data_IF_260417298768
#
_entry.id   IF_260417298768
#
_cell.length_a   1.000
_cell.length_b   1.000
_cell.length_c   1.000
_cell.angle_alpha   90.00
_cell.angle_beta   90.00
_cell.angle_gamma   90.00
#
_symmetry.space_group_name_H-M   'P 1'
#
loop_
_entity.id
_entity.type
_entity.pdbx_description
1 polymer ?
#
# COMPACT_ATOMS: atom_id res chain seq x y z
N UNK A 1 16.89 16.96 -5.86
CA UNK A 1 16.94 15.81 -7.04
C UNK A 1 15.40 15.25 -7.41
N UNK A 2 15.16 14.55 -8.27
CA UNK A 2 13.31 14.19 -8.80
C UNK A 2 13.35 13.12 -7.71
N UNK A 3 11.57 13.20 -7.12
CA UNK A 3 11.41 12.71 -5.84
C UNK A 3 11.55 11.27 -6.49
N UNK A 4 11.99 10.23 -5.27
CA UNK A 4 11.75 9.13 -5.25
C UNK A 4 10.62 7.96 -4.81
N UNK A 5 9.97 8.36 -2.89
CA UNK A 5 9.05 7.44 -2.73
C UNK A 5 7.68 7.97 -3.11
N UNK A 6 7.22 7.33 -2.97
CA UNK A 6 5.46 7.57 -3.85
C UNK A 6 4.92 8.41 -2.62
N UNK A 7 3.39 9.35 -3.45
CA UNK A 7 2.41 9.50 -2.35
C UNK A 7 1.10 8.94 -2.94
N UNK A 8 0.11 8.01 -1.91
CA UNK A 8 -0.44 7.39 -2.40
C UNK A 8 -1.88 8.31 -1.47
N UNK A 9 -2.82 8.65 -2.05
CA UNK A 9 -3.74 9.81 -1.72
C UNK A 9 -5.18 9.13 -1.92
N UNK A 10 -5.90 9.47 -0.48
CA UNK A 10 -7.33 8.36 -1.16
C UNK A 10 -8.42 9.32 -0.65
N UNK A 11 -9.24 9.20 -2.15
CA UNK A 11 -10.13 9.89 -2.45
C UNK A 11 -11.38 9.59 -1.53
N UNK A 12 -12.00 11.07 -1.73
CA UNK A 12 -13.20 11.43 -1.05
C UNK A 12 -13.91 12.71 -0.82
N UNK A 13 -14.66 12.59 0.01
CA UNK A 13 -15.84 14.14 0.28
C UNK A 13 -14.86 15.27 -0.28
N UNK A 14 -13.64 15.26 0.19
CA UNK A 14 -12.57 16.54 -0.11
C UNK A 14 -11.72 16.66 -1.32
N UNK A 15 -11.86 15.34 -2.19
CA UNK A 15 -10.82 15.55 -3.16
C UNK A 15 -12.37 16.21 -4.46
N UNK A 16 -13.67 15.30 -4.02
CA UNK A 16 -14.90 15.47 -5.11
C UNK A 16 -14.75 17.56 -5.71
N UNK A 17 -14.41 17.99 -5.08
CA UNK A 17 -14.35 19.76 -5.47
C UNK A 17 -13.56 19.63 -7.12
N UNK A 18 -14.15 20.97 -7.76
CA UNK A 18 -13.61 20.81 -8.83
C UNK A 18 -11.97 21.49 -8.72
N UNK A 19 -10.71 20.99 -9.18
CA UNK A 19 -9.41 21.14 -9.44
C UNK A 19 -8.66 20.90 -8.08
N UNK A 20 -9.58 20.18 -7.31
CA UNK A 20 -8.64 19.51 -6.17
C UNK A 20 -8.21 18.29 -6.20
N UNK A 21 -8.46 17.16 -7.34
CA UNK A 21 -7.85 15.99 -8.07
C UNK A 21 -6.87 16.84 -8.55
N UNK A 22 -6.47 17.27 -9.26
CA UNK A 22 -5.49 18.09 -10.28
C UNK A 22 -4.41 18.98 -9.50
N UNK A 23 -4.83 19.76 -8.56
CA UNK A 23 -4.39 20.24 -7.27
C UNK A 23 -3.03 19.00 -6.11
N UNK A 24 -3.56 17.86 -6.17
CA UNK A 24 -2.94 16.82 -5.54
C UNK A 24 -2.01 15.87 -6.64
N UNK A 25 -2.43 15.74 -7.39
CA UNK A 25 -1.79 15.12 -8.82
C UNK A 25 -0.27 16.42 -8.93
N UNK A 26 -0.73 17.46 -8.88
CA UNK A 26 0.53 18.87 -9.04
C UNK A 26 1.32 19.00 -8.13
N UNK A 27 0.85 18.48 -6.75
CA UNK A 27 1.50 18.97 -5.62
C UNK A 27 2.02 17.13 -5.04
N UNK A 28 2.00 16.21 -6.43
CA UNK A 28 2.79 15.07 -5.82
C UNK A 28 2.45 13.70 -5.57
N UNK A 29 0.78 13.74 -5.60
CA UNK A 29 0.33 12.60 -5.17
C UNK A 29 0.64 11.65 -6.75
N UNK A 30 0.92 10.30 -6.82
CA UNK A 30 1.49 9.32 -7.70
C UNK A 30 0.02 8.50 -7.76
N UNK A 31 -0.87 8.24 -6.39
CA UNK A 31 -1.47 6.59 -7.13
C UNK A 31 -2.74 7.31 -5.99
N UNK A 32 -4.10 7.40 -6.50
CA UNK A 32 -5.49 7.33 -5.83
C UNK A 32 -6.29 6.29 -5.13
N UNK A 33 -6.20 6.05 -4.18
CA UNK A 33 -6.94 4.86 -3.59
C UNK A 33 -7.89 5.18 -3.27
N UNK A 34 -8.87 3.92 -3.18
CA UNK A 34 -10.33 4.52 -3.29
C UNK A 34 -11.12 3.11 -2.06
N UNK A 35 -11.27 4.00 -0.90
CA UNK A 35 -11.38 2.99 0.16
C UNK A 35 -12.91 2.26 -0.18
N UNK A 36 -13.24 0.87 -0.84
CA UNK A 36 -14.74 0.17 -0.51
C UNK A 36 -15.37 -0.43 0.40
N UNK A 37 -14.71 0.26 1.70
CA UNK A 37 -15.46 0.23 3.03
C UNK A 37 -16.43 1.07 3.00
N UNK A 38 -16.48 2.56 2.23
CA UNK A 38 -17.13 3.33 2.08
C UNK A 38 -17.45 3.64 0.58
N UNK A 39 -18.71 4.19 0.44
CA UNK A 39 -19.24 4.68 -0.75
C UNK A 39 -19.97 3.35 -1.75
N UNK A 40 -20.59 3.79 -3.15
CA UNK A 40 -21.11 2.65 -3.42
C UNK A 40 -20.50 2.85 -4.78
N UNK A 41 -20.10 2.02 -5.72
CA UNK A 41 -20.12 1.54 -6.80
C UNK A 41 -20.08 2.74 -7.84
N UNK A 42 -21.10 3.19 -7.99
CA UNK A 42 -21.13 4.34 -9.24
C UNK A 42 -20.51 5.60 -8.04
N UNK A 43 -20.50 5.88 -6.71
CA UNK A 43 -19.79 6.65 -6.30
C UNK A 43 -18.12 6.42 -6.75
N UNK A 44 -17.58 5.86 -6.46
CA UNK A 44 -16.53 5.33 -6.93
C UNK A 44 -16.04 5.25 -8.66
N UNK A 45 -16.95 5.20 -9.72
CA UNK A 45 -17.20 4.85 -10.50
C UNK A 45 -16.88 6.62 -11.08
N UNK A 46 -17.30 7.47 -10.29
CA UNK A 46 -17.36 8.90 -10.62
C UNK A 46 -16.01 9.64 -10.31
N UNK A 47 -15.55 8.97 -9.33
CA UNK A 47 -13.92 9.49 -8.88
C UNK A 47 -13.05 8.95 -9.65
N UNK A 48 -13.12 7.66 -10.14
CA UNK A 48 -11.85 7.27 -11.20
C UNK A 48 -12.06 8.12 -12.16
N UNK A 49 -13.17 8.50 -13.15
CA UNK A 49 -12.93 9.35 -14.20
C UNK A 49 -12.70 10.64 -13.75
N UNK A 50 -13.23 11.22 -12.73
CA UNK A 50 -12.37 12.78 -12.33
C UNK A 50 -10.84 12.18 -12.06
N UNK A 51 -10.37 11.27 -11.68
CA UNK A 51 -8.96 11.18 -11.78
C UNK A 51 -8.24 11.04 -12.59
N UNK A 52 -8.91 9.96 -13.96
CA UNK A 52 -8.39 9.63 -15.00
C UNK A 52 -8.14 11.62 -16.15
N UNK A 53 -9.67 12.38 -16.04
CA UNK A 53 -9.87 13.23 -16.17
C UNK A 53 -8.63 14.36 -15.90
N UNK A 54 -8.13 14.21 -14.74
CA UNK A 54 -7.22 14.68 -14.08
C UNK A 54 -6.07 14.43 -14.55
N UNK A 55 -5.43 13.20 -14.34
CA UNK A 55 -4.42 12.41 -14.88
C UNK A 55 -3.77 13.18 -16.20
N UNK A 56 -5.11 13.05 -17.07
CA UNK A 56 -5.18 13.56 -18.80
C UNK A 56 -4.61 15.14 -19.19
N UNK A 57 -5.47 16.04 -17.94
CA UNK A 57 -5.36 16.94 -17.98
C UNK A 57 -4.22 17.73 -17.78
N UNK A 58 -3.15 17.29 -16.48
CA UNK A 58 -1.90 17.60 -16.08
C UNK A 58 -1.04 16.78 -16.91
N UNK A 59 -1.16 16.05 -17.75
CA UNK A 59 -0.18 15.27 -18.55
C UNK A 59 0.81 13.89 -17.31
N UNK A 60 0.06 14.18 -16.13
CA UNK A 60 1.17 13.07 -14.89
C UNK A 60 0.49 11.60 -15.52
N UNK A 61 1.24 10.81 -14.79
CA UNK A 61 0.81 8.96 -14.64
C UNK A 61 0.35 9.45 -12.86
N UNK A 62 -1.03 8.52 -13.13
CA UNK A 62 -1.58 8.73 -11.61
C UNK A 62 -2.13 6.79 -11.88
N UNK A 63 -2.06 6.25 -10.72
CA UNK A 63 -2.16 4.63 -10.85
C UNK A 63 -3.31 4.37 -10.14
N UNK A 64 -3.92 3.29 -9.85
CA UNK A 64 -5.21 3.85 -9.29
C UNK A 64 -5.44 2.08 -8.65
N UNK A 65 -5.51 2.47 -7.09
CA UNK A 65 -5.35 1.06 -5.95
C UNK A 65 -6.96 0.61 -5.72
N UNK A 66 -7.21 0.07 -5.87
CA UNK A 66 -8.67 -0.89 -4.77
C UNK A 66 -8.14 -1.12 -3.75
N UNK A 67 -8.86 -0.61 -2.44
CA UNK A 67 -8.49 -0.86 -1.24
C UNK A 67 -10.14 -1.93 -0.87
N UNK A 68 -10.14 -2.74 -0.81
CA UNK A 68 -10.61 -3.90 -0.15
C UNK A 68 -11.36 -3.14 1.61
N UNK A 69 -12.66 -4.02 2.05
CA UNK A 69 -12.97 -3.96 3.32
C UNK A 69 -12.18 -4.83 3.99
N UNK A 70 -12.18 -5.98 3.04
CA UNK A 70 -12.12 -7.16 4.05
C UNK A 70 -13.04 -8.52 4.84
N UNK A 71 -12.64 -9.34 5.04
CA UNK A 71 -13.72 -10.21 6.01
C UNK A 71 -13.03 -9.39 7.25
N UNK A 72 -14.18 -9.15 8.21
CA UNK A 72 -13.75 -8.33 9.75
C UNK A 72 -14.97 -9.14 10.60
N UNK A 73 -14.50 -8.87 11.48
CA UNK A 73 -15.70 -9.04 12.53
C UNK A 73 -16.68 -7.57 13.37
N UNK A 74 -17.71 -7.82 13.56
CA UNK A 74 -18.43 -6.88 14.10
C UNK A 74 -19.27 -7.19 15.12
N UNK A 75 -19.71 -6.45 16.08
CA UNK A 75 -21.19 -6.59 16.64
C UNK A 75 -22.34 -6.53 15.90
N UNK A 76 -23.13 -6.98 16.43
CA UNK A 76 -24.71 -7.02 16.13
C UNK A 76 -25.27 -5.75 16.75
N UNK A 77 -26.35 -5.11 16.83
CA UNK A 77 -27.38 -4.32 16.94
C UNK A 77 -27.29 -4.41 18.40
N UNK A 78 -27.60 -3.01 18.86
CA UNK A 78 -27.98 -2.71 20.38
C UNK A 78 -29.41 -2.54 20.22
N UNK A 79 -30.45 -2.46 21.04
CA UNK A 79 -31.77 -2.16 21.20
C UNK A 79 -31.92 -0.59 21.16
N UNK A 80 -31.12 0.02 22.01
CA UNK A 80 -30.71 1.39 21.68
C UNK A 80 -29.95 2.30 20.95
N UNK A 81 -29.21 1.57 19.78
CA UNK A 81 -28.56 2.07 19.51
C UNK A 81 -26.94 1.87 19.71
N UNK A 82 -26.83 2.08 20.84
CA UNK A 82 -25.79 2.42 22.36
C UNK A 82 -25.68 1.76 23.61
N UNK A 83 -25.01 1.54 24.34
CA UNK A 83 -24.76 0.87 25.36
C UNK A 83 -23.44 1.51 26.04
N UNK A 84 -23.61 1.82 27.65
CA UNK A 84 -22.30 2.30 28.19
C UNK A 84 -21.96 0.98 28.86
N UNK A 85 -20.86 0.39 28.48
CA UNK A 85 -20.34 -0.62 29.14
C UNK A 85 -18.96 -0.45 30.47
N UNK A 86 -19.67 -0.57 31.62
CA UNK A 86 -18.99 -0.12 32.78
C UNK A 86 -17.53 -1.53 32.87
N UNK A 87 -16.22 -1.11 33.27
CA UNK A 87 -15.70 -2.32 34.07
C UNK A 87 -16.02 -2.59 34.87
N UNK A 88 -15.55 -4.07 35.03
CA UNK A 88 -15.56 -5.01 35.51
C UNK A 88 -16.77 -6.12 35.77
N UNK A 89 -17.92 -4.93 35.03
CA UNK A 89 -19.46 -6.20 34.57
C UNK A 89 -19.36 -6.80 33.16
N UNK A 90 -19.91 -8.03 33.94
CA UNK A 90 -20.00 -9.45 32.81
C UNK A 90 -20.37 -8.87 31.97
N UNK A 91 -20.26 -9.22 30.52
CA UNK A 91 -20.66 -9.08 29.26
C UNK A 91 -20.76 -10.44 28.05
N UNK A 92 -21.68 -10.81 27.62
CA UNK A 92 -21.65 -11.90 26.94
C UNK A 92 -21.44 -11.67 25.04
N UNK A 93 -20.76 -12.25 24.75
CA UNK A 93 -21.21 -12.31 23.11
C UNK A 93 -21.56 -13.19 22.51
N UNK A 94 -22.90 -13.12 22.37
CA UNK A 94 -24.17 -14.49 22.27
C UNK A 94 -23.77 -14.76 20.69
N UNK A 95 -24.47 -16.03 20.07
CA UNK A 95 -24.73 -16.44 18.99
C UNK A 95 -26.36 -15.79 18.72
N UNK A 96 -26.98 -16.17 19.47
CA UNK A 96 -28.34 -15.14 18.68
C UNK A 96 -28.07 -13.56 18.17
N UNK A 97 -29.10 -13.93 17.23
CA UNK A 97 -29.40 -12.49 15.97
C UNK A 97 -29.91 -11.19 17.35
N UNK A 98 -30.45 -11.44 18.40
CA UNK A 98 -30.89 -10.78 19.11
C UNK A 98 -30.12 -9.11 19.16
N UNK A 99 -31.39 -7.82 19.13
CA UNK A 99 -30.61 -6.55 19.96
C UNK A 99 -30.12 -7.01 21.41
N UNK A 100 -28.83 -6.58 21.48
CA UNK A 100 -28.06 -6.57 22.30
C UNK A 100 -28.33 -5.42 23.14
N UNK A 101 -28.17 -5.53 24.42
CA UNK A 101 -28.10 -4.54 25.69
C UNK A 101 -26.88 -4.84 26.64
N UNK A 102 -26.49 -4.10 27.62
CA UNK A 102 -26.04 -4.32 28.69
C UNK A 102 -25.26 -4.91 29.13
N UNK A 103 -25.94 -6.15 29.15
CA UNK A 103 -25.16 -7.20 29.22
C UNK A 103 -24.95 -8.53 28.50
N UNK A 104 -25.47 -8.02 27.29
CA UNK A 104 -25.28 -9.18 26.03
C UNK A 104 -25.10 -8.10 24.30
N UNK A 105 -24.46 -9.01 23.56
CA UNK A 105 -24.78 -8.46 22.24
C UNK A 105 -24.03 -9.60 20.86
N UNK A 106 -24.97 -9.35 19.93
CA UNK A 106 -24.76 -10.80 19.29
C UNK A 106 -22.77 -9.95 18.23
N UNK A 107 -22.35 -11.02 18.00
CA UNK A 107 -21.34 -11.49 16.64
C UNK A 107 -21.55 -11.66 15.22
N UNK A 108 -20.93 -11.18 14.53
CA UNK A 108 -21.66 -11.83 12.68
C UNK A 108 -20.49 -12.60 12.63
N UNK A 109 -19.27 -12.83 12.82
CA UNK A 109 -18.49 -14.41 13.02
C UNK A 109 -19.09 -15.77 14.27
N UNK A 110 -19.74 -16.26 13.52
CA UNK A 110 -20.77 -17.24 14.33
C UNK A 110 -19.61 -18.11 14.75
N UNK A 111 -18.71 -18.10 14.31
CA UNK A 111 -17.60 -19.46 14.43
C UNK A 111 -16.45 -19.17 15.92
N UNK A 112 -16.93 -17.50 16.01
CA UNK A 112 -15.92 -17.05 17.05
C UNK A 112 -15.50 -17.84 18.59
N UNK A 113 -17.12 -18.61 19.05
CA UNK A 113 -17.31 -19.46 20.45
C UNK A 113 -16.27 -20.38 20.48
N UNK A 114 -15.39 -21.17 19.15
CA UNK A 114 -14.86 -22.19 18.51
C UNK A 114 -13.69 -21.85 18.56
N UNK A 115 -12.82 -20.67 18.54
CA UNK A 115 -11.59 -20.04 17.90
C UNK A 115 -11.18 -19.43 19.23
N UNK A 116 -11.81 -18.96 20.32
CA UNK A 116 -11.49 -18.11 21.74
C UNK A 116 -11.71 -19.61 22.69
N UNK A 117 -10.51 -19.15 23.52
CA UNK A 117 -10.23 -19.57 24.90
C UNK A 117 -10.36 -18.76 25.99
N UNK A 118 -11.02 -19.33 27.46
CA UNK A 118 -10.32 -18.65 28.59
C UNK A 118 -9.30 -17.95 28.65
N UNK A 119 -8.98 -16.91 28.99
CA UNK A 119 -8.05 -16.22 29.20
C UNK A 119 -7.44 -15.58 28.24
N UNK A 120 -8.30 -15.07 26.49
CA UNK A 120 -8.12 -14.50 25.57
C UNK A 120 -9.10 -13.00 25.89
N UNK A 121 -8.23 -12.43 24.60
CA UNK A 121 -8.83 -10.42 24.91
C UNK A 121 -9.58 -10.78 23.63
N UNK A 122 -10.80 -10.03 23.62
CA UNK A 122 -11.49 -9.45 22.61
C UNK A 122 -11.80 -7.92 23.07
N UNK A 123 -11.20 -7.31 21.92
CA UNK A 123 -11.14 -5.70 21.64
C UNK A 123 -12.18 -5.48 21.29
N UNK A 124 -12.93 -4.31 21.25
CA UNK A 124 -14.30 -3.60 20.93
C UNK A 124 -14.04 -2.16 20.53
N UNK A 125 -14.36 -1.95 18.81
CA UNK A 125 -14.69 -0.76 18.50
C UNK A 125 -12.92 -0.51 18.34
N UNK A 126 -11.97 -1.22 18.21
CA UNK A 126 -10.66 -0.67 17.68
C UNK A 126 -9.53 -0.65 18.83
N UNK A 127 -10.25 -1.18 20.12
CA UNK A 127 -9.69 -1.01 20.76
C UNK A 127 -10.18 -0.43 22.16
N UNK A 128 -11.34 0.50 22.23
CA UNK A 128 -11.75 1.07 22.99
C UNK A 128 -12.12 0.75 24.27
N UNK A 129 -12.86 -0.79 24.10
CA UNK A 129 -13.57 -1.44 25.00
C UNK A 129 -12.74 -2.58 24.69
N UNK A 130 -11.86 -3.33 25.75
CA UNK A 130 -11.13 -4.78 26.26
C UNK A 130 -12.46 -5.50 27.42
N UNK A 131 -12.55 -7.06 26.58
CA UNK A 131 -12.90 -7.71 26.87
C UNK A 131 -11.99 -8.78 27.04
N UNK A 132 -11.98 -9.67 28.56
CA UNK A 132 -11.77 -10.63 28.81
C UNK A 132 -12.05 -11.87 29.25
N UNK A 133 -12.60 -12.92 28.41
CA UNK A 133 -12.97 -14.57 27.85
C UNK A 133 -12.54 -14.96 29.45
N UNK A 134 -14.09 -15.09 29.63
CA UNK A 134 -14.02 -16.19 31.12
C UNK A 134 -14.33 -17.45 30.89
N UNK A 135 -14.99 -17.93 29.98
CA UNK A 135 -16.06 -19.22 29.86
C UNK A 135 -15.89 -19.23 28.42
N UNK A 136 -16.53 -20.32 27.80
CA UNK A 136 -17.72 -20.89 26.62
C UNK A 136 -18.87 -21.18 26.87
N UNK A 137 -19.83 -20.79 27.03
CA UNK A 137 -20.80 -21.57 27.37
C UNK A 137 -21.94 -22.21 26.45
N UNK A 138 -21.82 -23.28 25.94
CA UNK A 138 -22.14 -23.56 24.64
C UNK A 138 -22.16 -22.85 23.72
N UNK A 139 -22.06 -21.87 23.12
CA UNK A 139 -21.95 -21.09 21.85
C UNK A 139 -22.01 -19.31 22.46
N UNK A 140 -22.42 -19.31 23.77
CA UNK A 140 -22.25 -17.64 24.04
C UNK A 140 -20.35 -17.75 25.11
N UNK A 141 -19.98 -16.37 24.22
CA UNK A 141 -18.59 -16.45 25.21
C UNK A 141 -18.95 -15.61 26.49
N UNK A 142 -18.35 -15.47 27.66
CA UNK A 142 -18.49 -14.94 28.96
C UNK A 142 -17.47 -14.10 28.83
N UNK A 143 -17.69 -13.07 28.85
CA UNK A 143 -16.48 -12.03 29.57
C UNK A 143 -16.47 -10.89 30.69
N UNK A 144 -15.67 -10.56 31.12
CA UNK A 144 -15.51 -9.52 31.96
C UNK A 144 -15.09 -8.12 31.28
N UNK A 145 -15.89 -7.18 31.61
CA UNK A 145 -15.21 -5.85 30.63
C UNK A 145 -14.26 -5.22 31.53
N UNK A 146 -13.23 -5.05 31.19
CA UNK A 146 -11.68 -5.04 31.67
C UNK A 146 -11.44 -2.80 31.62
N UNK A 147 -12.39 -2.08 30.68
CA UNK A 147 -12.52 -0.86 30.77
C UNK A 147 -13.67 -0.15 30.23
N UNK A 148 -14.20 0.86 30.98
CA UNK A 148 -15.46 1.41 30.31
C UNK A 148 -15.40 2.25 29.39
N UNK A 149 -16.69 2.16 28.36
CA UNK A 149 -16.76 2.92 27.36
C UNK A 149 -17.73 3.20 26.74
N UNK A 150 -18.32 3.84 25.57
CA UNK A 150 -19.88 3.75 24.93
C UNK A 150 -19.33 2.58 23.83
N UNK A 151 -20.48 1.76 23.34
CA UNK A 151 -20.18 0.92 22.95
C UNK A 151 -21.43 1.23 21.62
N UNK A 152 -21.39 1.29 19.77
CA UNK A 152 -23.07 1.41 19.25
C UNK A 152 -22.63 0.01 17.92
N UNK A 153 -23.80 0.25 17.72
CA UNK A 153 -24.20 -1.20 16.91
C UNK A 153 -22.67 -1.01 15.88
N UNK A 154 -22.72 -2.59 15.25
CA UNK A 154 -21.63 -2.94 14.13
C UNK A 154 -20.09 -2.31 14.41
N UNK A 155 -19.22 -1.93 15.52
CA UNK A 155 -18.61 -2.00 16.10
C UNK A 155 -17.37 -2.95 15.78
N UNK A 156 -16.61 -2.66 15.27
CA UNK A 156 -15.73 -4.10 14.59
C UNK A 156 -15.17 -4.66 16.09
N UNK A 157 -14.94 -6.07 15.89
CA UNK A 157 -14.56 -6.59 16.89
C UNK A 157 -12.80 -7.36 16.42
N UNK A 158 -11.81 -7.29 17.42
CA UNK A 158 -10.88 -7.90 17.26
C UNK A 158 -10.39 -9.10 18.12
N UNK A 159 -9.42 -9.62 17.95
CA UNK A 159 -8.87 -10.91 19.00
C UNK A 159 -7.93 -11.24 19.10
N UNK A 160 -6.98 -10.10 19.32
CA UNK A 160 -5.51 -10.00 19.63
C UNK A 160 -4.87 -11.85 19.59
N UNK A 161 -4.22 -12.61 18.49
CA UNK A 161 -3.50 -13.37 19.04
C UNK A 161 -3.90 -15.29 18.79
N UNK A 162 -5.59 -14.66 17.94
CA UNK A 162 -6.57 -15.83 17.92
C UNK A 162 -6.01 -15.78 16.51
N UNK A 163 -6.08 -17.07 15.84
CA UNK A 163 -6.45 -17.30 14.37
C UNK A 163 -7.89 -17.41 14.29
N UNK A 164 -8.67 -16.17 13.19
CA UNK A 164 -9.75 -16.48 12.85
C UNK A 164 -9.95 -17.27 11.60
N UNK A 165 -10.87 -18.22 11.94
CA UNK A 165 -11.60 -18.97 10.30
C UNK A 165 -12.50 -18.04 9.39
N UNK A 166 -12.10 -16.87 9.08
CA UNK A 166 -12.45 -16.18 8.15
C UNK A 166 -12.08 -16.46 6.89
N UNK A 167 -13.20 -16.15 6.08
CA UNK A 167 -13.43 -16.83 4.55
C UNK A 167 -11.88 -15.78 3.55
N UNK A 168 -11.41 -16.22 2.71
CA UNK A 168 -10.26 -15.59 2.06
C UNK A 168 -10.66 -13.84 1.42
N UNK A 169 -11.90 -13.94 0.88
CA UNK A 169 -12.55 -12.76 0.68
C UNK A 169 -14.21 -12.92 0.90
N UNK A 170 -14.65 -11.87 0.86
CA UNK A 170 -16.04 -11.42 1.78
C UNK A 170 -16.81 -11.31 0.50
N UNK A 171 -18.01 -11.70 0.45
CA UNK A 171 -19.08 -11.24 -0.93
C UNK A 171 -19.28 -10.04 -1.44
N UNK A 172 -18.58 -9.28 -0.49
CA UNK A 172 -18.54 -7.72 -0.62
C UNK A 172 -16.94 -7.52 -1.56
N UNK A 173 -16.26 -8.08 -1.41
CA UNK A 173 -14.61 -7.62 -2.09
C UNK A 173 -14.48 -8.41 -2.34
N UNK A 174 -15.34 -9.57 -3.10
CA UNK A 174 -15.39 -10.20 -4.55
C UNK A 174 -16.07 -9.40 -5.65
N UNK A 175 -17.51 -8.69 -5.16
CA UNK A 175 -17.77 -7.78 -6.07
C UNK A 175 -17.07 -6.32 -6.39
N UNK A 176 -16.48 -6.14 -5.44
CA UNK A 176 -15.34 -5.06 -5.22
C UNK A 176 -14.38 -4.92 -6.43
N UNK A 177 -13.69 -6.50 -6.24
CA UNK A 177 -12.71 -6.38 -6.94
C UNK A 177 -13.30 -7.21 -8.47
N UNK A 178 -14.34 -7.29 -9.02
CA UNK A 178 -14.31 -7.58 -10.08
C UNK A 178 -14.91 -6.02 -10.76
N UNK A 179 -15.36 -5.25 -10.35
CA UNK A 179 -15.62 -3.89 -10.36
C UNK A 179 -14.05 -3.40 -11.16
N UNK A 180 -13.27 -3.35 -9.98
CA UNK A 180 -12.08 -2.66 -10.22
C UNK A 180 -11.13 -3.48 -11.73
N UNK A 181 -11.10 -4.97 -11.81
CA UNK A 181 -10.62 -5.79 -13.27
C UNK A 181 -12.09 -4.71 -13.81
N UNK A 182 -13.04 -4.48 -14.10
CA UNK A 182 -13.73 -3.54 -14.70
C UNK A 182 -13.34 -2.55 -15.18
N UNK A 183 -13.19 -1.69 -14.21
CA UNK A 183 -12.39 -0.46 -14.38
C UNK A 183 -11.11 -0.72 -14.51
N UNK A 184 -10.26 -1.54 -14.86
CA UNK A 184 -8.67 -1.62 -15.37
C UNK A 184 -8.00 -0.71 -14.26
N UNK A 185 -8.59 -1.05 -13.05
CA UNK A 185 -7.59 -0.35 -11.71
C UNK A 185 -6.21 -1.34 -11.64
N UNK A 186 -5.04 -0.84 -10.92
CA UNK A 186 -3.50 -1.06 -11.19
C UNK A 186 -3.48 -2.08 -9.84
N UNK A 187 -4.06 -1.40 -8.73
CA UNK A 187 -3.36 -2.05 -7.33
C UNK A 187 -4.89 -2.81 -6.40
N UNK A 188 -4.98 -3.98 -6.39
CA UNK A 188 -5.95 -4.37 -4.95
C UNK A 188 -5.08 -4.28 -3.81
N UNK A 189 -5.44 -3.17 -2.82
CA UNK A 189 -4.98 -3.73 -1.17
C UNK A 189 -5.59 -4.40 -0.83
N UNK A 190 -5.13 -5.72 -0.37
CA UNK A 190 -6.23 -6.83 0.12
C UNK A 190 -6.52 -6.62 1.98
N UNK A 191 -7.22 -6.55 2.74
CA UNK A 191 -7.56 -6.37 4.35
C UNK A 191 -8.14 -7.37 4.52
N UNK A 192 -6.79 -7.43 5.92
CA UNK A 192 -6.76 -8.48 6.88
C UNK A 192 -6.40 -10.01 6.34
N UNK A 193 -5.31 -9.81 5.84
CA UNK A 193 -4.57 -11.14 4.86
C UNK A 193 -3.88 -11.37 6.44
N UNK A 194 -4.38 -13.24 6.49
CA UNK A 194 -3.28 -13.75 7.12
C UNK A 194 -2.40 -14.83 6.93
N UNK A 195 -2.66 -15.54 5.50
CA UNK A 195 -2.03 -16.18 4.55
C UNK A 195 -2.25 -16.59 3.38
N UNK A 196 -1.25 -17.26 3.01
CA UNK A 196 -1.34 -16.94 1.24
C UNK A 196 -2.04 -17.53 0.95
N UNK A 197 -3.08 -18.75 1.20
CA UNK A 197 -4.16 -18.72 0.31
C UNK A 197 -5.18 -17.87 0.37
N UNK A 198 -5.22 -16.75 1.25
CA UNK A 198 -5.99 -15.33 1.02
C UNK A 198 -5.49 -14.82 -0.39
N UNK A 199 -4.23 -14.67 -0.65
CA UNK A 199 -3.84 -13.80 -1.73
C UNK A 199 -4.10 -14.66 -2.86
N UNK A 200 -3.37 -15.62 -3.03
CA UNK A 200 -3.78 -16.69 -4.20
C UNK A 200 -5.53 -16.72 -4.22
N UNK A 201 -6.49 -16.75 -3.61
CA UNK A 201 -7.66 -16.48 -4.10
C UNK A 201 -8.22 -15.61 -4.39
N UNK A 202 -7.23 -14.51 -4.19
CA UNK A 202 -7.57 -13.10 -4.98
C UNK A 202 -7.46 -13.15 -6.66
N UNK A 203 -5.77 -13.93 -5.97
CA UNK A 203 -5.26 -13.86 -7.54
C UNK A 203 -5.95 -14.27 -8.47
N UNK A 204 -6.56 -15.47 -7.46
CA UNK A 204 -7.27 -16.64 -9.35
C UNK A 204 -8.72 -15.66 -9.68
N UNK A 205 -9.30 -15.18 -8.70
CA UNK A 205 -10.76 -14.57 -8.81
C UNK A 205 -10.33 -13.06 -9.90
N UNK A 206 -9.19 -12.24 -9.97
CA UNK A 206 -8.58 -11.11 -11.12
C UNK A 206 -8.36 -12.71 -11.95
N UNK A 207 -7.63 -12.92 -12.30
CA UNK A 207 -7.34 -14.23 -13.29
C UNK A 207 -8.55 -14.30 -14.20
N UNK A 208 -9.93 -14.77 -13.21
CA UNK A 208 -11.01 -15.45 -14.02
C UNK A 208 -12.00 -14.77 -14.34
N UNK A 209 -11.48 -12.89 -14.20
CA UNK A 209 -12.15 -11.69 -14.67
C UNK A 209 -11.64 -11.25 -15.81
N UNK A 210 -10.32 -11.70 -16.31
CA UNK A 210 -9.01 -11.18 -16.72
C UNK A 210 -8.87 -9.68 -16.59
N UNK A 211 -8.85 -9.57 -15.57
CA UNK A 211 -7.96 -8.55 -14.92
C UNK A 211 -6.60 -8.90 -14.79
N UNK A 212 -5.99 -7.34 -14.38
CA UNK A 212 -4.45 -7.30 -14.03
C UNK A 212 -3.75 -6.65 -13.18
N UNK A 213 -4.50 -6.73 -12.06
CA UNK A 213 -4.47 -5.75 -10.93
C UNK A 213 -3.15 -6.28 -10.01
N UNK A 214 -2.41 -5.61 -9.51
CA UNK A 214 -1.18 -6.25 -8.69
C UNK A 214 -1.93 -6.41 -7.13
N UNK A 215 -1.57 -7.09 -6.58
CA UNK A 215 -2.17 -7.72 -4.85
C UNK A 215 -1.11 -7.40 -4.24
N UNK A 216 -1.59 -6.65 -3.25
CA UNK A 216 -1.10 -5.63 -2.03
C UNK A 216 -1.53 -5.97 -0.76
N UNK A 217 -1.32 -7.10 -0.21
CA UNK A 217 -2.16 -7.61 0.80
C UNK A 217 -1.57 -6.64 2.01
N UNK A 218 -2.51 -6.23 2.99
CA UNK A 218 -2.22 -5.85 4.33
C UNK A 218 -2.16 -6.11 5.49
N UNK A 219 -0.84 -5.60 6.09
CA UNK A 219 -0.50 -6.85 7.25
C UNK A 219 -1.22 -6.10 8.36
N UNK A 220 -2.01 -6.44 9.17
CA UNK A 220 -3.18 -5.71 9.78
C UNK A 220 -3.45 -6.72 11.48
N UNK A 221 -2.55 -7.79 11.27
CA UNK A 221 -2.76 -8.29 12.46
C UNK A 221 -2.04 -9.18 12.82
N UNK A 222 -1.52 -9.56 14.09
CA UNK A 222 -0.04 -10.67 14.61
C UNK A 222 -0.44 -12.14 13.35
N UNK A 223 -0.97 -12.53 12.59
CA UNK A 223 -0.83 -13.86 12.09
C UNK A 223 -0.52 -13.46 10.88
N UNK A 224 -1.00 -12.67 10.28
CA UNK A 224 -0.06 -11.83 8.94
C UNK A 224 1.34 -11.86 9.41
N UNK A 225 1.44 -10.96 10.37
CA UNK A 225 2.48 -10.96 10.88
C UNK A 225 3.54 -12.30 10.85
N UNK A 226 3.05 -13.50 11.87
CA UNK A 226 3.66 -15.08 11.79
C UNK A 226 3.61 -15.10 10.33
N UNK A 227 2.87 -14.76 9.84
CA UNK A 227 2.87 -15.90 7.80
C UNK A 227 3.45 -14.77 7.20
N UNK A 228 4.26 -13.96 7.67
CA UNK A 228 4.36 -12.47 6.51
C UNK A 228 5.36 -12.71 5.45
N UNK A 229 6.71 -14.01 5.64
CA UNK A 229 7.44 -14.22 4.69
C UNK A 229 6.71 -15.11 3.44
N UNK A 230 5.77 -16.00 3.71
CA UNK A 230 4.79 -16.84 2.64
C UNK A 230 3.74 -15.79 2.03
N UNK A 231 3.20 -14.75 2.85
CA UNK A 231 2.10 -14.07 2.28
C UNK A 231 3.29 -13.51 1.19
N UNK A 232 3.97 -12.66 1.73
CA UNK A 232 5.21 -12.13 0.54
C UNK A 232 5.28 -12.59 -0.69
N UNK A 233 5.68 -14.16 0.00
CA UNK A 233 6.04 -14.77 -1.46
C UNK A 233 5.35 -15.17 -2.90
N UNK A 234 4.06 -14.78 -2.40
CA UNK A 234 2.66 -14.90 -3.19
C UNK A 234 2.15 -13.46 -3.69
N UNK A 235 3.11 -12.84 -3.05
CA UNK A 235 1.98 -11.24 -3.08
C UNK A 235 3.49 -10.29 -4.69
N UNK A 236 2.08 -9.60 -4.36
CA UNK A 236 3.01 -8.22 -5.47
C UNK A 236 4.03 -6.92 -5.12
N UNK A 237 2.98 -6.91 -4.06
CA UNK A 237 3.66 -5.72 -2.62
C UNK A 237 2.99 -6.05 -1.51
N UNK A 238 2.77 -5.39 -0.70
CA UNK A 238 2.55 -5.08 0.78
C UNK A 238 2.28 -3.84 1.05
N UNK A 239 1.39 -3.57 2.27
CA UNK A 239 1.03 -2.82 2.91
C UNK A 239 0.89 -2.81 4.52
N UNK A 240 1.68 -1.79 5.04
CA UNK A 240 1.71 -1.86 6.24
C UNK A 240 1.04 -1.20 7.14
N UNK A 241 -0.27 -1.60 7.64
CA UNK A 241 -1.60 -0.52 7.77
C UNK A 241 -1.13 -0.38 9.68
N UNK A 242 -0.57 0.31 10.03
CA UNK A 242 0.09 0.63 11.34
C UNK A 242 -1.15 0.68 12.36
N UNK A 243 -2.15 1.63 12.01
CA UNK A 243 -3.71 1.49 12.81
C UNK A 243 -4.01 -0.06 13.35
N UNK A 244 -4.56 -0.67 11.94
CA UNK A 244 -5.10 -1.92 12.25
C UNK A 244 -4.03 -2.31 13.08
N UNK A 245 -2.94 -2.87 13.10
CA UNK A 245 -1.76 -3.32 13.43
C UNK A 245 -1.73 -3.06 15.01
N UNK A 246 -1.55 -1.94 15.31
CA UNK A 246 -1.33 -1.18 16.65
C UNK A 246 -2.85 -1.65 17.38
N UNK A 247 -4.12 -2.41 16.95
CA UNK A 247 -4.79 -2.74 17.28
C UNK A 247 -4.61 -4.30 18.06
N UNK A 248 -4.11 -5.38 16.98
CA UNK A 248 -3.47 -6.61 17.86
C UNK A 248 -2.73 -6.84 17.89
N UNK A 249 -1.61 -6.05 17.98
CA UNK A 249 -0.32 -6.04 18.49
C UNK A 249 -0.09 -4.78 19.34
N UNK A 250 1.20 -4.81 20.58
CA UNK A 250 1.51 -3.96 21.69
C UNK A 250 2.11 -2.73 20.47
N UNK A 251 1.45 -1.55 20.94
CA UNK A 251 2.10 -0.15 20.19
C UNK A 251 3.96 -0.31 20.04
N UNK A 252 4.22 -0.56 21.09
CA UNK A 252 6.01 -0.38 21.06
C UNK A 252 6.43 -1.71 20.35
N UNK A 253 5.65 -2.79 19.67
CA UNK A 253 6.36 -3.74 18.94
C UNK A 253 5.98 -3.01 17.45
N UNK A 254 5.06 -2.18 16.89
CA UNK A 254 4.66 -1.90 15.81
C UNK A 254 5.96 -1.48 15.04
N UNK A 255 6.80 -0.55 15.68
CA UNK A 255 8.02 0.16 14.87
C UNK A 255 8.83 -1.05 14.06
N UNK A 256 9.22 -2.21 15.33
CA UNK A 256 9.68 -3.32 14.70
C UNK A 256 9.28 -4.18 13.60
N UNK A 257 7.88 -4.23 13.83
CA UNK A 257 7.35 -5.19 12.67
C UNK A 257 7.26 -4.02 11.23
N UNK A 258 7.29 -2.85 11.82
CA UNK A 258 7.23 -2.27 10.29
C UNK A 258 8.52 -2.29 9.69
N UNK A 259 9.78 -1.84 10.36
CA UNK A 259 11.41 -2.20 10.10
C UNK A 259 11.44 -3.20 9.51
N UNK A 260 11.11 -4.73 9.95
CA UNK A 260 11.34 -5.63 9.53
C UNK A 260 10.31 -6.08 8.52
N UNK A 261 9.13 -6.01 8.05
CA UNK A 261 8.62 -5.63 7.10
C UNK A 261 8.98 -5.09 5.75
N UNK A 262 9.67 -3.75 6.17
CA UNK A 262 10.35 -3.13 4.86
C UNK A 262 11.39 -4.19 4.43
N UNK A 263 12.36 -4.26 5.16
CA UNK A 263 13.77 -4.67 5.21
C UNK A 263 13.12 -5.81 3.68
N UNK A 264 12.15 -6.74 4.31
CA UNK A 264 11.83 -8.50 3.45
C UNK A 264 11.23 -7.69 2.48
N UNK A 265 10.51 -6.78 2.07
CA UNK A 265 10.03 -6.51 0.99
C UNK A 265 11.06 -6.00 -0.08
N UNK A 266 12.03 -5.11 0.79
CA UNK A 266 13.36 -4.50 -0.08
C UNK A 266 13.78 -5.71 -0.75
N UNK A 267 14.60 -6.87 0.55
CA UNK A 267 15.08 -8.19 -0.18
C UNK A 267 14.58 -8.58 -1.24
N UNK A 268 13.22 -8.83 -0.94
CA UNK A 268 12.46 -9.29 -2.23
C UNK A 268 12.27 -8.67 -3.19
N UNK A 269 12.54 -7.46 -3.83
CA UNK A 269 12.30 -6.29 -4.59
C UNK A 269 10.72 -5.97 -4.45
N UNK A 270 10.15 -6.54 -3.55
CA UNK A 270 8.48 -6.11 -3.98
C UNK A 270 8.22 -4.78 -3.17
N UNK A 271 7.45 -3.88 -3.98
CA UNK A 271 7.12 -3.05 -3.35
C UNK A 271 6.48 -2.53 -1.83
N UNK A 272 6.60 -1.89 -0.77
CA UNK A 272 5.82 -1.88 0.16
C UNK A 272 5.38 -0.21 0.51
N UNK A 273 4.19 0.16 1.16
CA UNK A 273 3.39 1.38 1.38
C UNK A 273 3.23 1.33 3.00
N UNK A 274 3.91 2.26 3.35
CA UNK A 274 3.47 2.58 5.16
C UNK A 274 2.08 3.37 4.88
N UNK A 275 1.12 2.93 5.59
CA UNK A 275 0.23 3.65 5.68
C UNK A 275 -0.55 3.82 6.90
N UNK A 276 -1.74 4.73 7.13
CA UNK A 276 -2.25 5.16 8.27
C UNK A 276 -1.50 5.89 9.33
N UNK A 277 -1.76 7.01 10.37
CA UNK A 277 -1.52 8.11 10.83
C UNK A 277 -0.23 8.44 10.36
N UNK A 278 -0.04 8.76 9.61
CA UNK A 278 0.85 9.81 8.67
C UNK A 278 0.73 11.16 9.19
N UNK A 279 -0.09 11.83 8.54
CA UNK A 279 -0.05 12.92 8.68
C UNK A 279 -1.17 13.71 9.85
N UNK A 280 -2.18 12.67 10.55
CA UNK A 280 -3.64 12.24 10.83
C UNK A 280 -3.93 13.98 11.75
N UNK A 281 -3.61 14.58 11.87
CA UNK A 281 -3.42 15.70 12.58
C UNK A 281 -3.62 17.13 11.64
N UNK A 282 -3.35 17.09 10.05
CA UNK A 282 -3.90 17.90 8.66
C UNK A 282 -4.91 17.06 8.43
N UNK A 283 -5.69 16.52 8.88
CA UNK A 283 -7.23 16.29 8.46
C UNK A 283 -8.15 17.60 9.32
N UNK A 284 -7.42 18.28 10.96
CA UNK A 284 -8.39 19.56 11.02
C UNK A 284 -7.44 20.48 10.90
N UNK A 285 -5.45 20.52 10.72
CA UNK A 285 -4.55 21.61 10.40
C UNK A 285 -4.02 21.63 9.29
N UNK A 286 -3.82 22.99 9.45
CA UNK A 286 -2.69 23.32 8.33
C UNK A 286 -1.68 22.60 8.02
N UNK A 287 -1.11 22.17 8.95
CA UNK A 287 0.70 21.71 9.38
C UNK A 287 0.47 20.62 10.39
N UNK A 288 1.17 19.48 9.79
CA UNK A 288 1.10 18.60 10.89
C UNK A 288 1.97 18.84 11.90
N UNK A 289 2.07 18.03 13.04
CA UNK A 289 3.24 17.77 14.15
C UNK A 289 4.62 17.63 14.15
N UNK A 290 5.26 17.65 15.04
CA UNK A 290 7.40 17.12 15.27
C UNK A 290 6.74 15.90 14.62
N UNK A 291 5.90 15.04 15.58
CA UNK A 291 6.33 13.47 15.95
C UNK A 291 5.98 13.00 14.29
N UNK A 292 4.73 13.56 14.01
CA UNK A 292 4.24 12.80 12.26
C UNK A 292 5.22 13.30 11.29
N UNK A 293 5.57 14.46 11.65
CA UNK A 293 7.04 14.49 10.53
C UNK A 293 8.47 13.70 10.30
N UNK A 294 8.52 13.41 11.77
CA UNK A 294 9.61 11.90 12.28
C UNK A 294 8.88 10.92 11.77
N UNK A 295 7.56 10.82 12.25
CA UNK A 295 7.31 9.28 11.53
C UNK A 295 7.24 9.15 10.09
N UNK A 296 7.02 9.96 9.28
CA UNK A 296 6.68 10.10 7.96
C UNK A 296 8.65 10.18 7.90
N UNK A 297 9.53 10.35 8.18
CA UNK A 297 10.90 10.34 7.85
C UNK A 297 10.90 9.22 8.23
N UNK A 298 11.29 8.60 9.38
CA UNK A 298 11.89 7.67 9.27
C UNK A 298 10.85 6.15 8.69
N UNK A 299 9.67 6.19 8.10
CA UNK A 299 9.11 5.01 7.39
C UNK A 299 9.97 5.26 5.74
N UNK A 300 10.42 6.45 5.33
CA UNK A 300 11.14 6.91 4.27
C UNK A 300 12.78 6.32 4.84
N UNK A 301 13.67 6.51 5.54
CA UNK A 301 14.78 5.99 6.05
C UNK A 301 14.62 4.62 6.39
N UNK A 302 13.70 3.51 6.59
CA UNK A 302 13.65 1.87 6.74
C UNK A 302 13.47 1.61 5.41
N UNK A 303 12.74 2.33 4.29
CA UNK A 303 13.39 2.52 2.81
C UNK A 303 11.81 1.96 2.15
N UNK A 304 10.72 2.39 2.66
CA UNK A 304 9.95 2.45 2.07
C UNK A 304 9.49 2.68 0.66
N UNK A 305 8.73 1.79 -0.70
CA UNK A 305 8.14 2.51 -1.54
C UNK A 305 7.47 3.49 -1.79
N UNK A 306 6.53 3.21 -1.06
CA UNK A 306 5.43 4.93 -1.00
C UNK A 306 5.15 4.93 0.71
N UNK A 307 4.36 6.11 0.75
CA UNK A 307 3.63 6.55 1.87
C UNK A 307 2.21 6.91 1.48
N UNK A 308 1.08 6.60 2.47
CA UNK A 308 -0.49 6.84 2.19
C UNK A 308 -1.17 8.12 3.24
N UNK A 309 -1.89 8.76 2.60
CA UNK A 309 -3.01 9.57 3.40
C UNK A 309 -3.74 9.03 3.32
N UNK A 310 -4.98 8.78 4.46
CA UNK A 310 -6.21 8.51 4.69
C UNK A 310 -7.37 9.70 4.96
N UNK A 311 -7.44 9.81 5.76
CA UNK A 311 -8.78 10.75 5.90
C UNK A 311 -7.89 12.08 6.02
N UNK A 312 -6.76 12.48 5.72
CA UNK A 312 -6.46 13.70 5.28
C UNK A 312 -6.75 14.28 3.80
N UNK A 313 -6.46 13.31 3.29
CA UNK A 313 -6.91 13.50 1.69
C UNK A 313 -8.40 13.66 1.23
N UNK A 314 -8.77 12.14 2.04
CA UNK A 314 -10.31 11.70 1.51
C UNK A 314 -12.10 12.68 2.32
N UNK A 315 -11.30 13.30 3.45
CA UNK A 315 -12.31 14.03 4.42
C UNK A 315 -11.65 15.26 5.17
N UNK A 316 -10.50 15.35 5.07
CA UNK A 316 -9.84 16.50 5.79
C UNK A 316 -10.30 17.39 5.48
N UNK A 317 -9.88 18.90 5.85
CA UNK A 317 -9.93 20.41 5.91
C UNK A 317 -8.56 20.60 4.68
N UNK A 318 -7.73 20.14 4.50
CA UNK A 318 -6.39 20.47 3.93
C UNK A 318 -5.47 19.33 2.81
N UNK A 319 -6.59 18.98 1.93
CA UNK A 319 -5.61 17.73 1.32
C UNK A 319 -4.78 18.38 0.83
N UNK A 320 -4.73 19.38 0.02
CA UNK A 320 -3.64 19.77 -1.02
C UNK A 320 -2.90 19.82 -0.03
N UNK A 321 -2.60 20.89 1.16
CA UNK A 321 -1.34 20.97 2.13
C UNK A 321 -0.62 19.34 2.55
N UNK A 322 -1.87 19.06 3.01
CA UNK A 322 -1.45 17.42 3.17
C UNK A 322 -0.64 16.90 2.51
N UNK A 323 -0.97 16.46 1.27
CA UNK A 323 -0.10 15.94 -0.02
C UNK A 323 1.29 17.08 -0.14
N UNK A 324 1.38 18.46 0.30
CA UNK A 324 2.13 19.21 -0.36
C UNK A 324 3.16 18.59 0.96
N UNK A 325 3.34 19.05 1.78
CA UNK A 325 4.06 18.56 3.68
C UNK A 325 4.88 17.34 3.46
N UNK A 326 3.58 16.13 2.74
CA UNK A 326 4.47 14.74 2.63
C UNK A 326 5.35 15.31 1.61
N UNK A 327 5.24 15.51 0.51
CA UNK A 327 5.86 15.77 -0.70
C UNK A 327 7.15 16.25 -0.41
N UNK A 328 7.61 17.44 0.39
CA UNK A 328 8.43 18.00 1.33
C UNK A 328 8.83 17.29 2.20
N UNK A 329 8.25 16.67 2.86
CA UNK A 329 9.30 15.59 3.94
C UNK A 329 10.21 14.59 2.79
N UNK A 330 9.21 14.28 2.20
CA UNK A 330 9.99 13.06 1.27
C UNK A 330 10.94 13.74 0.31
N UNK A 331 10.95 14.58 -0.40
CA UNK A 331 12.26 15.35 -0.95
C UNK A 331 13.62 15.77 0.43
N UNK A 332 13.36 15.95 0.99
CA UNK A 332 14.19 16.53 2.33
C UNK A 332 14.46 15.39 3.24
N UNK A 333 14.08 14.19 3.60
CA UNK A 333 14.68 13.49 3.72
C UNK A 333 15.60 12.63 2.20
N UNK A 334 15.42 12.24 1.61
CA UNK A 334 15.61 11.86 0.11
C UNK A 334 17.29 12.34 -0.03
N UNK A 335 17.14 13.88 -0.19
CA UNK A 335 19.03 14.27 0.33
C UNK A 335 19.35 14.32 1.25
N UNK A 336 18.55 13.61 1.96
CA UNK A 336 19.71 13.17 3.11
C UNK A 336 20.37 11.69 3.05
N UNK A 337 19.80 10.77 2.39
CA UNK A 337 20.05 9.33 2.56
C UNK A 337 21.70 9.28 1.86
N UNK A 338 22.33 8.54 2.79
CA UNK A 338 23.84 7.97 2.24
C UNK A 338 23.21 6.92 1.14
N UNK A 339 23.18 6.96 0.00
CA UNK A 339 23.02 6.52 -1.15
C UNK A 339 23.97 5.04 -1.66
N UNK A 340 25.61 5.97 -1.44
CA UNK A 340 26.71 5.03 -1.27
C UNK A 340 26.37 3.64 -0.30
N UNK A 341 25.87 3.84 1.16
CA UNK A 341 26.02 2.63 2.17
C UNK A 341 24.71 1.81 1.68
N UNK A 342 23.58 2.54 1.33
CA UNK A 342 22.05 2.02 0.63
C UNK A 342 22.08 0.84 -0.60
N UNK A 343 23.79 0.92 -1.25
CA UNK A 343 23.93 0.12 -2.16
C UNK A 343 24.82 -0.44 -1.86
N UNK A 344 26.03 -0.49 -0.95
CA UNK A 344 27.02 -1.93 -0.44
C UNK A 344 25.84 -2.44 0.20
N UNK A 345 25.09 -2.07 1.55
CA UNK A 345 24.54 -2.70 1.71
C UNK A 345 23.55 -3.79 1.45
N UNK A 346 23.40 -3.63 0.52
CA UNK A 346 22.53 -4.46 -1.19
C UNK A 346 23.28 -5.27 -1.59
N UNK A 347 24.97 -5.08 -1.34
CA UNK A 347 25.95 -5.43 -2.23
C UNK A 347 25.63 -6.97 -2.99
N UNK A 348 27.28 -7.44 -3.59
CA UNK A 348 27.58 -9.04 -4.35
C UNK A 348 27.01 -9.93 -3.11
N UNK A 349 25.67 -10.40 -4.08
CA UNK A 349 25.21 -11.71 -3.90
C UNK A 349 25.60 -12.88 -4.77
N UNK A 350 26.10 -13.94 -4.58
CA UNK A 350 26.12 -15.09 -5.06
C UNK A 350 24.43 -15.49 -5.96
N UNK A 351 23.86 -14.93 -7.10
CA UNK A 351 22.29 -14.89 -7.32
C UNK A 351 22.62 -15.05 -8.78
N UNK A 352 22.08 -16.22 -8.61
CA UNK A 352 22.24 -17.43 -10.38
C UNK A 352 20.88 -16.89 -11.17
N UNK A 353 21.29 -15.08 -11.09
CA UNK A 353 19.94 -14.47 -11.54
C UNK A 353 21.01 -13.52 -12.69
N UNK A 354 20.75 -13.54 -14.34
CA UNK A 354 21.42 -12.29 -14.86
C UNK A 354 21.17 -10.96 -14.37
N UNK A 355 19.88 -10.62 -14.58
CA UNK A 355 19.22 -9.80 -14.54
C UNK A 355 19.54 -8.94 -13.47
N UNK A 356 19.62 -9.56 -12.06
CA UNK A 356 20.04 -9.02 -10.92
C UNK A 356 21.55 -8.65 -11.67
N UNK A 357 22.58 -9.38 -11.73
CA UNK A 357 23.88 -8.79 -11.72
C UNK A 357 24.13 -7.98 -12.40
N UNK A 358 23.38 -7.83 -14.06
CA UNK A 358 23.32 -6.44 -14.70
C UNK A 358 22.63 -5.32 -14.14
N UNK A 359 21.44 -5.46 -13.32
CA UNK A 359 20.99 -4.20 -12.67
C UNK A 359 21.88 -3.71 -11.42
N UNK A 360 22.70 -4.63 -10.62
CA UNK A 360 23.66 -4.13 -9.61
C UNK A 360 24.47 -3.18 -10.45
N UNK A 361 25.03 -3.78 -11.75
CA UNK A 361 26.08 -2.99 -12.52
C UNK A 361 25.89 -1.66 -12.90
N UNK A 362 24.42 -2.00 -13.75
CA UNK A 362 23.85 -0.52 -13.42
C UNK A 362 24.02 0.43 -12.32
N UNK A 363 23.66 0.37 -11.43
CA UNK A 363 23.56 1.19 -10.34
C UNK A 363 24.59 1.53 -9.93
N UNK A 364 25.69 0.99 -9.73
CA UNK A 364 27.05 1.25 -9.02
C UNK A 364 27.93 1.65 -10.43
N UNK A 365 27.26 1.94 -11.98
CA UNK A 365 27.81 2.92 -13.08
C UNK A 365 27.17 4.40 -12.89
N UNK A 366 25.90 3.82 -12.56
CA UNK A 366 25.14 5.21 -12.64
C UNK A 366 25.61 6.11 -11.01
N UNK A 367 26.00 5.51 -9.95
CA UNK A 367 26.72 6.43 -9.09
C UNK A 367 27.83 6.63 -9.18
N UNK A 368 28.97 5.80 -10.15
CA UNK A 368 30.26 6.28 -10.26
C UNK A 368 30.33 7.50 -11.04
N UNK A 369 29.49 7.28 -11.91
CA UNK A 369 29.72 8.39 -13.05
C UNK A 369 28.61 9.46 -12.83
N UNK A 370 27.79 9.75 -11.41
CA UNK A 370 27.00 10.59 -11.19
C UNK A 370 26.04 10.80 -12.23
N UNK A 371 25.18 9.65 -12.81
CA UNK A 371 24.55 9.46 -13.79
C UNK A 371 23.00 10.52 -13.76
N UNK A 372 22.43 11.36 -14.31
CA UNK A 372 21.25 11.82 -14.00
C UNK A 372 20.50 10.91 -13.51
N UNK A 373 20.49 9.71 -14.87
CA UNK A 373 19.15 8.98 -14.81
C UNK A 373 19.65 7.28 -15.40
N UNK A 374 19.36 6.41 -14.85
CA UNK A 374 18.85 5.47 -15.37
C UNK A 374 17.59 4.91 -16.34
N UNK A 375 17.94 4.58 -17.49
CA UNK A 375 16.82 4.76 -18.53
C UNK A 375 16.48 3.24 -18.53
N UNK A 376 15.02 2.56 -18.35
CA UNK A 376 15.01 1.57 -18.26
C UNK A 376 13.71 0.96 -19.57
N UNK A 377 14.07 0.68 -20.28
CA UNK A 377 13.11 0.46 -21.57
C UNK A 377 12.77 -1.20 -21.62
N UNK A 378 11.52 -1.41 -21.36
CA UNK A 378 10.84 -2.27 -20.63
C UNK A 378 9.30 -2.88 -21.29
N UNK A 379 9.10 -4.20 -21.30
CA UNK A 379 7.83 -4.61 -21.65
C UNK A 379 6.94 -4.41 -20.52
N UNK A 380 7.04 -5.41 -19.50
CA UNK A 380 6.75 -6.10 -18.29
C UNK A 380 6.77 -5.11 -17.60
N UNK A 381 8.40 -4.70 -17.41
CA UNK A 381 8.07 -3.42 -16.01
C UNK A 381 9.48 -3.97 -15.25
N UNK A 382 10.19 -5.83 -15.10
CA UNK A 382 10.53 -6.26 -14.61
C UNK A 382 11.74 -5.97 -14.51
N UNK A 383 13.03 -5.08 -15.34
CA UNK A 383 14.12 -4.70 -15.60
C UNK A 383 14.26 -3.60 -14.33
N UNK A 384 13.31 -2.99 -14.36
CA UNK A 384 12.77 -1.30 -13.34
C UNK A 384 12.80 -2.07 -12.22
N UNK A 385 11.81 -2.87 -12.07
CA UNK A 385 11.51 -3.02 -10.90
C UNK A 385 12.67 -4.00 -10.08
N UNK A 386 13.49 -4.03 -10.78
CA UNK A 386 15.03 -4.89 -10.45
C UNK A 386 15.75 -3.69 -9.83
N UNK A 387 15.91 -2.76 -10.78
CA UNK A 387 16.71 -1.64 -10.55
C UNK A 387 16.67 -0.84 -9.56
N UNK A 388 14.74 -0.57 -9.31
CA UNK A 388 14.70 -0.32 -8.36
C UNK A 388 14.86 -0.13 -6.72
N UNK A 389 14.90 -1.86 -6.56
CA UNK A 389 15.23 -2.26 -5.47
C UNK A 389 16.86 -1.93 -4.78
N UNK A 390 17.71 -2.02 -6.10
CA UNK A 390 19.12 -1.23 -5.18
C UNK A 390 19.22 0.29 -4.92
N UNK A 391 17.53 0.76 -5.07
CA UNK A 391 18.20 2.49 -4.51
C UNK A 391 18.85 3.30 -4.97
N UNK A 392 19.15 3.41 -6.38
CA UNK A 392 20.07 4.43 -7.26
C UNK A 392 19.81 5.63 -6.46
N UNK A 393 20.87 6.42 -6.71
CA UNK A 393 20.85 7.79 -6.28
C UNK A 393 20.24 8.39 -7.74
N UNK A 394 21.01 7.87 -8.72
CA UNK A 394 20.13 8.50 -9.99
C UNK A 394 18.53 8.14 -9.84
N UNK A 395 17.67 8.92 -10.97
CA UNK A 395 16.08 8.96 -11.15
C UNK A 395 16.19 7.84 -12.02
N UNK A 396 15.16 6.91 -12.27
CA UNK A 396 15.26 5.67 -13.01
C UNK A 396 13.69 5.59 -13.59
N UNK A 397 14.01 6.34 -15.15
CA UNK A 397 13.01 6.39 -15.95
C UNK A 397 12.60 5.20 -16.63
N UNK A 398 11.29 4.64 -16.54
CA UNK A 398 10.62 3.79 -17.08
C UNK A 398 10.17 3.76 -18.58
N UNK A 399 10.57 3.63 -19.92
CA UNK A 399 9.82 3.34 -21.35
C UNK A 399 9.12 1.88 -21.35
N UNK A 400 7.77 2.51 -21.54
CA UNK A 400 7.02 0.83 -22.39
C UNK A 400 5.94 1.52 -23.16
N UNK A 401 5.72 0.58 -24.11
CA UNK A 401 4.30 0.71 -24.80
C UNK A 401 3.14 0.56 -24.17
N UNK A 402 3.18 0.10 -22.77
CA UNK A 402 2.01 -0.61 -22.34
C UNK A 402 2.00 0.54 -21.23
N UNK A 403 0.67 0.93 -21.28
CA UNK A 403 -0.10 2.04 -20.40
C UNK A 403 -0.29 1.52 -19.14
N UNK A 404 -0.55 -0.08 -18.92
CA UNK A 404 -0.86 -0.94 -17.94
C UNK A 404 0.28 -0.71 -17.21
N UNK A 405 1.44 -1.28 -17.87
CA UNK A 405 2.58 -1.25 -17.04
C UNK A 405 3.09 -0.08 -16.65
N UNK A 406 2.93 1.24 -17.27
CA UNK A 406 3.41 2.86 -17.06
C UNK A 406 2.13 2.91 -15.30
N UNK A 407 1.13 2.11 -15.43
CA UNK A 407 0.65 2.77 -14.14
C UNK A 407 1.44 1.67 -13.01
N UNK A 408 1.23 0.45 -13.35
CA UNK A 408 1.98 -0.17 -12.08
C UNK A 408 3.43 -0.26 -11.96
N UNK A 409 3.92 0.54 -12.76
CA UNK A 409 5.63 0.94 -12.39
C UNK A 409 5.71 2.08 -11.74
N UNK A 410 4.58 3.20 -11.25
CA UNK A 410 4.35 4.65 -10.78
C UNK A 410 4.66 4.02 -9.36
N UNK A 411 4.34 3.01 -8.75
CA UNK A 411 4.25 2.46 -7.43
C UNK A 411 5.60 2.27 -6.76
N UNK A 412 6.24 1.85 -7.65
CA UNK A 412 8.53 1.65 -7.64
C UNK A 412 8.90 2.55 -7.19
N UNK A 413 9.80 2.59 -6.44
CA UNK A 413 10.70 3.96 -5.36
C UNK A 413 11.49 4.44 -6.75
N UNK A 414 11.68 5.25 -6.77
CA UNK A 414 12.52 6.17 -7.80
C UNK A 414 12.11 5.84 -8.93
N UNK A 415 11.17 5.70 -9.48
CA UNK A 415 10.50 5.26 -10.74
C UNK A 415 10.09 6.55 -11.36
N UNK A 416 10.05 7.15 -12.69
CA UNK A 416 9.47 7.76 -13.37
C UNK A 416 8.77 7.23 -14.23
N UNK A 417 7.86 6.42 -14.92
CA UNK A 417 7.33 5.74 -15.78
C UNK A 417 6.91 6.77 -17.15
N UNK A 418 7.50 6.11 -18.09
CA UNK A 418 6.60 6.60 -19.65
C UNK A 418 5.84 6.13 -20.43
N UNK A 419 4.59 6.65 -20.75
CA UNK A 419 4.35 5.79 -22.42
C UNK A 419 5.37 6.11 -23.37
N UNK A 420 6.03 5.14 -23.61
CA UNK A 420 6.38 4.85 -25.10
C UNK A 420 5.96 4.28 -26.19
N UNK A 421 6.42 4.14 -27.39
CA UNK A 421 6.08 3.45 -28.28
C UNK A 421 6.75 2.01 -28.58
N UNK A 422 6.19 0.87 -29.29
CA UNK A 422 6.90 -0.32 -29.13
C UNK A 422 8.40 0.11 -30.05
N UNK A 423 9.42 -0.75 -30.47
CA UNK A 423 10.22 -0.47 -30.65
C UNK A 423 10.88 -1.80 -31.73
N UNK A 424 11.60 -1.81 -32.80
CA UNK A 424 12.12 -2.71 -33.49
C UNK A 424 13.63 -3.34 -33.28
N UNK A 425 13.90 -2.29 -32.87
CA UNK A 425 16.05 -2.80 -32.30
C UNK A 425 16.20 -1.81 -31.57
N UNK A 426 17.46 -1.84 -30.83
CA UNK A 426 18.09 -1.36 -30.33
C UNK A 426 18.49 0.07 -30.02
N UNK A 427 18.63 0.24 -31.73
CA UNK A 427 19.12 1.90 -31.34
C UNK A 427 17.67 2.43 -31.18
N UNK A 428 16.51 2.31 -32.29
CA UNK A 428 15.50 2.52 -31.62
C UNK A 428 14.85 3.12 -30.55
N UNK A 429 14.90 1.61 -29.81
CA UNK A 429 14.37 2.15 -28.29
C UNK A 429 15.54 2.88 -27.57
N UNK A 430 16.63 2.75 -27.68
CA UNK A 430 17.71 3.91 -26.73
C UNK A 430 17.32 5.10 -27.49
N UNK A 431 17.34 5.35 -28.73
CA UNK A 431 16.68 6.90 -29.31
C UNK A 431 15.57 7.17 -28.77
N UNK A 432 14.66 6.60 -29.23
CA UNK A 432 13.23 6.91 -28.54
C UNK A 432 12.97 7.33 -26.77
N UNK A 433 13.90 5.86 -25.88
CA UNK A 433 13.68 6.71 -24.67
C UNK A 433 14.32 7.66 -24.37
N UNK A 434 15.76 8.06 -24.65
CA UNK A 434 16.21 9.46 -24.54
C UNK A 434 15.65 10.48 -24.97
N UNK A 435 14.77 10.80 -26.13
CA UNK A 435 14.20 11.78 -26.68
C UNK A 435 12.81 11.63 -25.62
N UNK A 436 12.51 10.64 -25.16
CA UNK A 436 11.09 11.19 -24.41
C UNK A 436 11.35 11.08 -23.15
N UNK A 437 12.45 10.87 -22.25
CA UNK A 437 13.47 11.59 -20.86
C UNK A 437 13.51 13.13 -20.83
N UNK A 438 13.73 13.61 -22.33
CA UNK A 438 13.82 15.15 -22.23
C UNK A 438 12.63 15.78 -22.78
N UNK A 439 12.03 15.15 -23.60
CA UNK A 439 10.54 15.57 -23.94
C UNK A 439 9.92 15.97 -22.22
N UNK A 440 10.11 15.18 -21.49
CA UNK A 440 9.32 15.19 -19.90
C UNK A 440 10.55 15.91 -18.93
N UNK A 441 11.53 16.64 -19.14
CA UNK A 441 12.65 17.14 -18.89
C UNK A 441 12.98 16.51 -17.73
N UNK A 442 13.11 14.89 -17.61
CA UNK A 442 13.79 14.40 -16.88
C UNK A 442 15.30 14.37 -16.80
N UNK A 443 15.67 14.85 -17.97
CA UNK A 443 17.25 14.90 -18.01
C UNK A 443 17.24 15.70 -19.40
N UNK A 444 18.70 16.68 -19.47
CA UNK A 444 19.20 17.12 -20.14
C UNK A 444 20.02 17.02 -21.41
N UNK A 445 20.06 17.88 -22.32
CA UNK A 445 21.35 17.59 -23.55
C UNK A 445 22.51 17.92 -22.59
N UNK A 446 23.71 16.61 -22.61
CA UNK A 446 24.89 16.78 -22.21
C UNK A 446 24.96 15.53 -20.47
N UNK A 447 23.65 15.49 -20.38
CA UNK A 447 23.42 14.47 -19.07
C UNK A 447 24.42 13.20 -19.07
N UNK A 448 24.94 12.57 -18.52
CA UNK A 448 25.59 11.31 -18.39
C UNK A 448 24.19 10.42 -17.83
N UNK A 449 23.70 8.97 -18.65
CA UNK A 449 23.03 7.91 -18.46
C UNK A 449 23.33 6.77 -18.22
N UNK A 450 22.73 5.94 -17.55
CA UNK A 450 22.99 4.63 -17.83
C UNK A 450 21.45 4.00 -18.61
N UNK A 451 21.41 3.30 -19.77
CA UNK A 451 20.67 2.79 -20.13
C UNK A 451 21.06 1.02 -20.08
N UNK A 452 19.69 0.33 -19.58
CA UNK A 452 19.68 -0.53 -18.96
C UNK A 452 18.45 -1.80 -19.96
N UNK A 453 18.59 -3.04 -20.57
CA UNK A 453 17.56 -3.36 -21.57
C UNK A 453 17.91 -4.80 -21.68
N UNK A 454 16.89 -5.57 -22.22
CA UNK A 454 17.01 -7.06 -22.65
C UNK A 454 17.32 -6.65 -24.09
N UNK A 455 18.39 -7.38 -24.65
CA UNK A 455 18.44 -6.64 -26.43
C UNK A 455 17.26 -7.64 -27.03
N UNK A 456 16.95 -8.61 -26.76
CA UNK A 456 16.16 -9.67 -27.46
C UNK A 456 14.13 -9.63 -27.12
N UNK A 457 13.88 -9.37 -27.94
CA UNK A 457 11.72 -9.20 -27.90
C UNK A 457 11.71 -10.28 -26.88
N UNK A 458 10.69 -10.16 -25.94
CA UNK A 458 10.40 -11.23 -24.95
C UNK A 458 10.76 -10.98 -23.43
N UNK A 459 9.84 -11.41 -22.32
CA UNK A 459 10.14 -11.28 -20.72
C UNK A 459 11.24 -11.36 -20.44
N UNK A 460 11.78 -10.79 -19.24
CA UNK A 460 12.56 -11.49 -18.38
C UNK A 460 14.00 -11.58 -18.51
N UNK A 461 14.71 -10.81 -19.89
CA UNK A 461 15.84 -10.70 -19.73
C UNK A 461 16.84 -9.46 -20.42
N UNK A 462 16.94 -9.02 -19.20
CA UNK A 462 17.75 -7.79 -19.28
C UNK A 462 19.71 -8.43 -19.05
N UNK A 463 19.84 -7.82 -19.99
CA UNK A 463 21.59 -8.47 -20.54
C UNK A 463 22.62 -7.56 -20.98
N UNK A 464 21.90 -5.76 -21.10
CA UNK A 464 22.78 -4.91 -21.61
C UNK A 464 22.99 -4.07 -20.74
N UNK A 465 24.01 -2.85 -20.99
CA UNK A 465 24.40 -1.93 -20.48
C UNK A 465 24.76 -0.98 -20.79
N UNK A 466 24.41 0.39 -21.12
CA UNK A 466 25.47 0.96 -21.93
C UNK A 466 24.79 2.53 -21.14
N UNK A 467 26.78 3.08 -21.09
CA UNK A 467 26.81 4.68 -20.88
C UNK A 467 26.27 5.51 -21.93
N UNK A 468 25.31 6.16 -21.57
CA UNK A 468 24.78 7.02 -22.72
C UNK A 468 24.74 8.63 -22.29
N UNK A 469 25.21 9.24 -23.61
CA UNK A 469 25.48 11.17 -23.10
C UNK A 469 24.37 11.48 -24.43
N UNK A 470 22.93 11.89 -23.65
CA UNK A 470 21.68 12.39 -24.07
C UNK A 470 22.19 13.53 -25.26
#
# INVERSE_FOLDING_TARGET
MLKKTKIICTQGPSTDKPGVVEALIENGMNLARFNFSHGTHPEHLERIKRVREASKKTGKVVSYVLDTKGPEMRLGEFKDGSVMLEKGKPFTLTYSDEPGDVTHVSVNHKKLYTEVKPGDTLLLSDGLVALKVDEIKGKDILTTIQNSGKMSTRKRVAAPGVSLGLPPISEQDEKDIIFGCEQDMDFVAASFIQRPEDVIAIRKLIESHNGRMEILPKIENLEGVKNFDAILEVSDGIMVARGDLGVEVPAEDVPIIQKDIIRKCNEAGKPVIVATQMLESMTTNPRPTRAEVSDVGNAIFDGTDAIMLSGETASGDYPVEAVATMNRIAHRIEDSLEYKNLFVERGLQHLKSRTRAVAHATVQMAYELDAAAIITPTESGYTTRVVSKYRPKAAIIAYTPSEKVVRQMNLRWGVLPILGKEWSDVHEMTSNAAAAAVKQGYVERGDCTIITSGIKTGDGNTNAIRVYTI
#
